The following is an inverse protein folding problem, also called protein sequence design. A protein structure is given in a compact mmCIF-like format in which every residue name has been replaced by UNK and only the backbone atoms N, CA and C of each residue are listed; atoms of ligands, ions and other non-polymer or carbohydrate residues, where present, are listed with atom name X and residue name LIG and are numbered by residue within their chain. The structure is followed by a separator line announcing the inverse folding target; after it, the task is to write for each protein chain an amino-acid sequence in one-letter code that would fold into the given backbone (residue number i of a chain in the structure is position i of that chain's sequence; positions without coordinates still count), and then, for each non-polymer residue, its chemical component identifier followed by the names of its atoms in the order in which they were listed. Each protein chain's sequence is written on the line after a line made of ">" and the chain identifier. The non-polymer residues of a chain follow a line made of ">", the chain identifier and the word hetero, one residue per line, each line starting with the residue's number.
data_IF_494987219838
#
_entry.id   IF_494987219838
#
_cell.length_a   1.000
_cell.length_b   1.000
_cell.length_c   1.000
_cell.angle_alpha   90.00
_cell.angle_beta   90.00
_cell.angle_gamma   90.00
#
_symmetry.space_group_name_H-M   'P 1'
#
loop_
_entity.id
_entity.type
_entity.pdbx_description
1 polymer ?
#
# COMPACT_ATOMS: atom_id res chain seq x y z
N UNK A 1 -48.88 -11.99 -31.89
CA UNK A 1 -48.38 -12.90 -33.03
C UNK A 1 -46.41 -11.68 -32.18
N UNK A 2 -46.35 -12.64 -31.30
CA UNK A 2 -44.73 -12.19 -31.07
C UNK A 2 -44.69 -10.47 -30.50
N UNK A 3 -44.73 -9.78 -29.72
CA UNK A 3 -44.15 -9.08 -28.81
C UNK A 3 -43.30 -9.45 -27.62
N UNK A 4 -42.01 -10.11 -28.75
CA UNK A 4 -40.53 -10.29 -28.02
C UNK A 4 -39.40 -9.02 -28.55
N UNK A 5 -39.94 -8.35 -27.29
CA UNK A 5 -38.68 -7.21 -27.33
C UNK A 5 -37.24 -7.73 -27.25
N UNK A 6 -36.47 -7.43 -27.96
CA UNK A 6 -35.01 -7.86 -28.30
C UNK A 6 -34.26 -6.88 -27.32
N UNK A 7 -34.22 -7.64 -26.32
CA UNK A 7 -33.56 -6.92 -25.03
C UNK A 7 -31.98 -6.91 -26.05
N UNK A 8 -31.38 -5.37 -26.19
CA UNK A 8 -30.78 -5.23 -27.00
C UNK A 8 -28.91 -5.56 -26.24
N UNK A 9 -28.13 -6.58 -26.61
CA UNK A 9 -26.60 -7.31 -25.95
C UNK A 9 -26.21 -5.97 -26.03
N UNK A 10 -25.20 -5.92 -24.54
CA UNK A 10 -24.20 -4.85 -24.02
C UNK A 10 -23.25 -4.09 -24.80
N UNK A 11 -22.91 -5.26 -25.75
CA UNK A 11 -21.99 -4.83 -26.93
C UNK A 11 -22.89 -4.07 -28.03
N UNK A 12 -24.51 -4.67 -28.31
CA UNK A 12 -24.80 -4.05 -29.38
C UNK A 12 -25.20 -2.03 -28.85
N UNK A 13 -25.64 -2.44 -27.60
CA UNK A 13 -26.01 -1.12 -27.37
C UNK A 13 -24.40 0.11 -26.99
N UNK A 14 -23.18 -0.56 -26.82
CA UNK A 14 -22.31 0.36 -26.54
C UNK A 14 -21.77 0.55 -28.01
N UNK A 15 -22.24 -0.46 -29.22
CA UNK A 15 -21.73 0.08 -30.75
C UNK A 15 -22.25 0.78 -31.23
N UNK A 16 -23.77 1.01 -30.79
CA UNK A 16 -24.85 1.98 -31.39
C UNK A 16 -24.39 3.66 -30.97
N UNK A 17 -23.98 3.34 -29.36
CA UNK A 17 -23.92 4.64 -28.26
C UNK A 17 -22.06 5.08 -29.40
N UNK A 18 -21.53 4.11 -29.98
CA UNK A 18 -20.31 4.85 -30.48
C UNK A 18 -20.58 5.24 -31.95
N UNK A 19 -21.12 4.64 -32.65
CA UNK A 19 -21.76 5.44 -34.04
C UNK A 19 -22.75 6.93 -33.43
N UNK A 20 -23.50 6.95 -32.58
CA UNK A 20 -23.97 8.23 -32.35
C UNK A 20 -22.48 9.05 -32.07
N UNK A 21 -21.99 8.43 -31.24
CA UNK A 21 -20.83 9.52 -30.96
C UNK A 21 -20.31 9.98 -31.84
N UNK A 22 -19.69 8.85 -33.06
CA UNK A 22 -19.44 9.74 -34.35
C UNK A 22 -19.99 10.44 -35.34
N UNK A 23 -21.63 10.73 -35.07
CA UNK A 23 -22.36 10.68 -36.23
C UNK A 23 -22.35 12.68 -35.60
N UNK A 24 -22.53 12.98 -33.79
CA UNK A 24 -22.75 13.75 -33.30
C UNK A 24 -22.25 14.98 -33.91
N UNK A 25 -22.12 16.03 -34.59
CA UNK A 25 -21.69 17.40 -34.43
C UNK A 25 -21.56 18.29 -33.47
N UNK A 26 -22.12 18.50 -32.23
CA UNK A 26 -22.15 18.88 -31.20
C UNK A 26 -21.19 18.60 -30.06
N UNK A 27 -20.50 19.05 -29.68
CA UNK A 27 -19.21 19.02 -28.76
C UNK A 27 -19.84 18.68 -27.45
N UNK A 28 -21.09 18.93 -26.65
CA UNK A 28 -21.70 18.82 -25.54
C UNK A 28 -22.38 17.66 -26.01
N UNK A 29 -23.57 17.10 -26.92
CA UNK A 29 -23.98 16.33 -27.06
C UNK A 29 -22.91 14.85 -27.10
N UNK A 30 -21.98 15.04 -27.94
CA UNK A 30 -20.88 13.93 -27.61
C UNK A 30 -20.48 14.18 -26.51
N UNK A 31 -19.86 14.80 -25.52
CA UNK A 31 -19.69 14.43 -23.99
C UNK A 31 -20.72 13.97 -23.60
N UNK A 32 -22.21 14.13 -23.50
CA UNK A 32 -23.16 13.43 -23.00
C UNK A 32 -22.99 12.23 -23.52
N UNK A 33 -23.22 12.00 -24.63
CA UNK A 33 -22.96 9.96 -25.27
C UNK A 33 -21.76 8.84 -24.73
N UNK A 34 -20.39 10.27 -24.87
CA UNK A 34 -19.39 9.62 -24.13
C UNK A 34 -19.62 9.41 -22.41
N UNK A 35 -20.29 10.29 -21.63
CA UNK A 35 -20.61 9.99 -20.33
C UNK A 35 -21.52 8.99 -19.90
N UNK A 36 -22.53 8.81 -20.79
CA UNK A 36 -23.65 7.72 -20.96
C UNK A 36 -22.96 6.77 -20.98
N UNK A 37 -21.86 6.08 -21.88
CA UNK A 37 -20.73 4.99 -22.39
C UNK A 37 -19.87 4.49 -21.20
N UNK A 38 -19.55 5.60 -20.40
CA UNK A 38 -19.05 5.36 -18.87
C UNK A 38 -19.96 4.65 -18.09
N UNK A 39 -20.94 5.23 -17.79
CA UNK A 39 -22.28 4.65 -16.70
C UNK A 39 -21.99 3.23 -16.85
N UNK A 40 -22.64 3.10 -18.72
CA UNK A 40 -23.24 1.93 -19.17
C UNK A 40 -22.12 0.64 -18.67
N UNK A 41 -20.91 0.94 -18.91
CA UNK A 41 -19.59 0.36 -18.56
C UNK A 41 -19.57 -0.37 -16.84
N UNK A 42 -19.44 1.05 -16.41
CA UNK A 42 -19.45 0.79 -14.90
C UNK A 42 -20.60 -0.30 -14.33
N UNK A 43 -21.70 0.32 -14.57
CA UNK A 43 -22.81 -0.63 -14.42
C UNK A 43 -22.80 -2.18 -14.39
N UNK A 44 -22.11 -1.91 -16.03
CA UNK A 44 -21.62 -3.70 -16.26
C UNK A 44 -20.05 -4.03 -15.11
N UNK A 45 -20.13 -3.19 -14.55
CA UNK A 45 -18.32 -3.57 -13.92
C UNK A 45 -17.19 -3.82 -14.77
N UNK A 46 -17.44 -3.42 -16.12
CA UNK A 46 -16.36 -3.53 -16.63
C UNK A 46 -15.27 -2.48 -16.66
N UNK A 47 -14.41 -2.83 -15.87
CA UNK A 47 -13.58 -1.11 -15.38
C UNK A 47 -12.43 -0.98 -16.07
N UNK A 48 -12.18 -1.62 -16.96
CA UNK A 48 -10.88 -1.39 -18.26
C UNK A 48 -11.52 -0.52 -19.48
N UNK A 49 -13.12 -0.92 -19.47
CA UNK A 49 -13.28 -0.35 -20.68
C UNK A 49 -14.23 1.41 -19.61
N UNK A 50 -14.12 0.87 -18.86
CA UNK A 50 -14.94 2.29 -18.31
C UNK A 50 -13.79 3.42 -17.72
N UNK A 51 -12.27 2.94 -17.42
CA UNK A 51 -11.15 4.36 -17.73
C UNK A 51 -11.42 4.79 -19.09
N UNK A 52 -11.35 3.59 -20.26
CA UNK A 52 -11.31 4.10 -21.72
C UNK A 52 -11.87 5.23 -21.95
N UNK A 53 -13.26 4.76 -21.45
CA UNK A 53 -14.54 5.87 -21.77
C UNK A 53 -14.50 7.22 -20.62
N UNK A 54 -13.57 6.81 -19.40
CA UNK A 54 -13.59 8.34 -18.60
C UNK A 54 -12.87 9.62 -19.89
N UNK A 55 -11.66 8.92 -19.99
CA UNK A 55 -10.55 9.66 -21.15
C UNK A 55 -10.87 10.63 -21.53
N UNK A 56 -12.64 10.00 -22.47
CA UNK A 56 -13.42 10.83 -23.18
C UNK A 56 -14.18 11.68 -22.98
N UNK A 57 -14.73 11.57 -21.80
CA UNK A 57 -15.66 12.45 -21.23
C UNK A 57 -14.87 14.11 -20.86
N UNK A 58 -15.46 14.95 -21.25
CA UNK A 58 -14.52 16.37 -21.02
C UNK A 58 -15.94 17.18 -20.15
N UNK A 59 -14.91 17.45 -18.89
CA UNK A 59 -15.76 17.84 -17.87
C UNK A 59 -16.08 19.07 -18.07
N UNK A 60 -15.80 20.22 -19.16
CA UNK A 60 -16.29 21.31 -18.96
C UNK A 60 -17.76 21.16 -19.58
N UNK A 61 -18.20 20.21 -20.20
CA UNK A 61 -19.67 19.90 -20.52
C UNK A 61 -20.47 19.08 -19.52
N UNK A 62 -20.08 18.85 -18.21
CA UNK A 62 -20.40 18.04 -17.12
C UNK A 62 -21.47 19.67 -16.48
N UNK A 63 -22.54 19.93 -16.52
CA UNK A 63 -23.31 21.28 -16.03
C UNK A 63 -23.30 21.05 -14.84
N UNK A 64 -24.52 20.10 -14.52
CA UNK A 64 -25.04 19.71 -13.10
C UNK A 64 -24.32 19.22 -12.52
N UNK A 65 -24.84 20.05 -11.07
CA UNK A 65 -23.68 20.10 -10.06
C UNK A 65 -23.80 19.02 -9.40
N UNK A 66 -24.61 17.69 -9.36
CA UNK A 66 -24.68 16.66 -8.48
C UNK A 66 -24.16 15.33 -9.84
N UNK A 67 -24.19 15.40 -10.79
CA UNK A 67 -23.35 14.73 -12.13
C UNK A 67 -22.61 15.22 -12.01
N UNK A 68 -21.86 16.61 -11.65
CA UNK A 68 -20.35 17.26 -11.73
C UNK A 68 -19.60 16.44 -10.55
N UNK A 69 -20.51 15.90 -9.12
CA UNK A 69 -19.63 15.68 -8.14
C UNK A 69 -19.47 14.18 -8.26
N UNK A 70 -20.85 13.55 -8.65
CA UNK A 70 -20.66 11.83 -9.07
C UNK A 70 -19.82 11.50 -10.27
N UNK A 71 -19.48 12.47 -10.90
CA UNK A 71 -18.50 12.31 -11.94
C UNK A 71 -16.90 12.07 -11.80
N UNK A 72 -16.17 12.86 -10.62
CA UNK A 72 -15.33 13.30 -9.87
C UNK A 72 -14.89 11.98 -8.93
N UNK A 73 -16.07 11.76 -7.89
CA UNK A 73 -16.05 10.83 -7.52
C UNK A 73 -15.62 9.24 -7.88
N UNK A 74 -16.50 8.63 -9.35
CA UNK A 74 -16.59 7.95 -10.15
C UNK A 74 -15.58 7.70 -10.82
N UNK A 75 -14.63 8.98 -11.14
CA UNK A 75 -13.29 8.99 -11.98
C UNK A 75 -12.56 8.76 -10.75
N UNK A 76 -12.78 8.87 -10.08
CA UNK A 76 -11.41 8.71 -8.59
C UNK A 76 -11.63 7.37 -8.69
N UNK A 77 -12.62 6.65 -8.65
CA UNK A 77 -12.36 5.32 -8.28
C UNK A 77 -12.19 4.30 -8.96
N UNK A 78 -12.66 4.75 -10.29
CA UNK A 78 -11.90 4.20 -11.82
C UNK A 78 -10.40 4.15 -11.69
N UNK A 79 -10.06 5.21 -11.70
CA UNK A 79 -8.65 5.56 -11.88
C UNK A 79 -7.91 4.97 -10.59
N UNK A 80 -8.16 4.54 -9.40
CA UNK A 80 -7.93 3.80 -8.77
C UNK A 80 -7.50 2.56 -8.58
N UNK A 81 -8.51 2.11 -9.24
CA UNK A 81 -9.02 0.43 -9.66
C UNK A 81 -8.13 0.05 -11.22
N UNK A 82 -7.82 0.87 -11.98
CA UNK A 82 -7.18 1.06 -12.60
C UNK A 82 -5.47 1.16 -12.84
N UNK A 83 -5.38 1.72 -11.09
CA UNK A 83 -4.20 1.52 -10.98
C UNK A 83 -3.37 2.83 -11.55
N UNK A 84 -3.75 3.84 -11.61
CA UNK A 84 -3.79 4.96 -12.11
C UNK A 84 -3.69 6.01 -11.27
N UNK A 85 -2.47 6.11 -10.35
CA UNK A 85 -2.54 7.17 -8.70
C UNK A 85 -2.91 8.24 -9.48
N UNK A 86 -2.06 9.26 -9.88
CA UNK A 86 -1.90 10.32 -10.30
C UNK A 86 -2.87 10.74 -10.72
N UNK A 87 -4.30 10.60 -11.52
CA UNK A 87 -5.22 10.51 -11.81
C UNK A 87 -6.26 10.59 -10.69
N UNK A 88 -6.02 9.40 -10.18
CA UNK A 88 -6.87 9.18 -9.07
C UNK A 88 -6.96 10.23 -8.06
N UNK A 89 -5.72 11.07 -7.93
CA UNK A 89 -5.35 12.35 -7.04
C UNK A 89 -6.14 12.91 -7.40
N UNK A 90 -5.62 13.28 -9.03
CA UNK A 90 -6.49 14.80 -9.62
C UNK A 90 -7.91 14.98 -9.32
N UNK A 91 -8.44 13.59 -9.71
CA UNK A 91 -10.15 13.52 -9.53
C UNK A 91 -10.31 13.74 -8.35
N UNK A 92 -9.35 13.36 -7.48
CA UNK A 92 -9.94 13.66 -5.73
C UNK A 92 -9.97 14.91 -5.21
N UNK A 93 -8.92 14.86 -5.78
CA UNK A 93 -8.74 16.49 -5.26
C UNK A 93 -9.71 17.48 -5.89
N UNK A 94 -10.32 17.78 -7.23
CA UNK A 94 -10.98 18.27 -7.84
C UNK A 94 -12.38 17.73 -7.11
N UNK A 95 -13.03 17.02 -6.83
CA UNK A 95 -14.08 16.32 -5.95
C UNK A 95 -14.07 17.07 -4.64
N UNK A 96 -13.01 17.06 -4.03
CA UNK A 96 -13.06 17.66 -2.56
C UNK A 96 -13.20 19.72 -2.84
N UNK A 97 -12.10 19.42 -3.63
CA UNK A 97 -12.36 21.46 -3.95
C UNK A 97 -13.60 22.12 -4.77
N UNK A 98 -14.95 21.05 -5.04
CA UNK A 98 -15.84 21.26 -5.22
C UNK A 98 -16.91 20.89 -4.62
N UNK A 99 -16.81 20.35 -3.38
CA UNK A 99 -17.99 19.45 -2.79
C UNK A 99 -17.50 20.11 -1.40
N UNK A 100 -16.32 19.94 -1.36
CA UNK A 100 -15.49 20.04 0.47
C UNK A 100 -16.44 19.07 0.80
N UNK A 101 -16.44 17.87 0.68
CA UNK A 101 -17.26 16.98 1.49
C UNK A 101 -16.45 16.31 2.43
N UNK A 102 -16.83 16.47 3.51
CA UNK A 102 -15.73 15.76 5.07
C UNK A 102 -16.76 14.36 5.53
N UNK A 103 -17.68 14.07 5.04
CA UNK A 103 -18.34 12.58 5.58
C UNK A 103 -16.73 11.37 5.03
N UNK A 104 -17.28 10.30 6.42
CA UNK A 104 -16.27 9.83 6.45
C UNK A 104 -15.70 8.85 5.19
N UNK A 105 -17.08 8.19 4.22
CA UNK A 105 -17.02 7.30 3.04
C UNK A 105 -15.78 8.48 2.33
N UNK A 106 -15.53 10.22 1.93
CA UNK A 106 -14.41 11.17 1.43
C UNK A 106 -13.27 10.53 2.09
N UNK A 107 -13.16 10.90 3.40
CA UNK A 107 -12.12 10.43 3.84
C UNK A 107 -11.37 9.41 3.75
N UNK A 108 -12.16 8.28 3.62
CA UNK A 108 -11.39 6.86 3.81
C UNK A 108 -11.10 6.89 2.41
N UNK A 109 -11.57 7.37 1.30
CA UNK A 109 -11.55 7.72 -0.28
C UNK A 109 -9.98 8.25 -0.70
N UNK A 110 -9.81 9.58 0.14
CA UNK A 110 -9.01 10.18 0.31
C UNK A 110 -7.68 9.66 0.52
N UNK A 111 -7.78 8.87 1.90
CA UNK A 111 -7.06 8.06 2.07
C UNK A 111 -6.26 7.15 1.40
N UNK A 112 -6.67 6.56 1.03
CA UNK A 112 -6.49 5.24 -0.34
C UNK A 112 -6.07 5.73 -1.13
N UNK A 113 -6.60 7.14 -1.74
CA UNK A 113 -5.74 7.80 -2.83
C UNK A 113 -4.33 8.11 -2.20
N UNK A 114 -4.28 9.09 -1.27
CA UNK A 114 -3.01 9.68 -0.98
C UNK A 114 -2.14 8.60 -0.34
N UNK A 115 -2.54 7.77 0.08
CA UNK A 115 -1.40 6.68 0.45
C UNK A 115 -0.80 5.73 -0.37
N UNK A 116 -1.06 6.15 -1.87
CA UNK A 116 -0.35 5.68 -3.07
C UNK A 116 0.89 6.35 -3.67
N UNK A 117 1.18 7.42 -2.99
CA UNK A 117 1.66 8.56 -3.91
C UNK A 117 2.74 8.39 -2.80
N UNK A 118 3.33 9.16 -1.73
CA UNK A 118 3.73 9.52 -1.04
C UNK A 118 3.36 9.98 0.48
N UNK A 119 4.03 9.34 1.53
CA UNK A 119 4.04 9.79 2.86
C UNK A 119 3.63 11.56 2.98
N UNK A 120 4.47 12.57 2.12
CA UNK A 120 4.23 13.58 2.31
C UNK A 120 2.80 13.91 1.97
N UNK A 121 2.62 14.04 0.75
CA UNK A 121 0.43 14.31 0.60
C UNK A 121 -0.38 13.44 1.63
N UNK A 122 0.30 12.17 2.36
CA UNK A 122 -0.82 11.58 2.52
C UNK A 122 -0.82 12.30 4.49
N UNK A 123 0.54 12.85 4.94
CA UNK A 123 0.47 13.55 5.93
C UNK A 123 0.42 14.49 5.82
N UNK A 124 -0.03 15.25 4.63
CA UNK A 124 -0.81 16.67 4.83
C UNK A 124 -2.25 16.32 4.92
N UNK A 125 -2.84 15.32 3.85
CA UNK A 125 -4.04 15.17 4.13
C UNK A 125 -4.68 14.60 5.23
N UNK A 126 -3.68 13.95 6.34
CA UNK A 126 -3.78 13.84 7.65
C UNK A 126 -4.00 14.77 8.53
N UNK A 127 -3.11 15.74 8.12
CA UNK A 127 -2.90 17.24 8.94
C UNK A 127 -4.77 17.85 8.79
N UNK A 128 -4.81 17.99 7.67
CA UNK A 128 -5.93 18.58 7.44
C UNK A 128 -7.31 18.49 8.12
N UNK A 129 -7.36 16.79 7.82
CA UNK A 129 -8.74 16.40 8.28
C UNK A 129 -8.65 15.41 9.66
N UNK A 130 -7.76 14.93 10.16
CA UNK A 130 -7.10 14.27 11.64
C UNK A 130 -7.76 15.07 12.86
N UNK A 131 -7.91 16.00 12.74
CA UNK A 131 -8.25 16.92 13.76
C UNK A 131 -10.13 16.98 13.92
N UNK A 132 -10.48 16.61 12.80
CA UNK A 132 -12.00 16.63 12.90
C UNK A 132 -12.44 14.79 13.00
N UNK A 133 -12.03 14.29 12.73
CA UNK A 133 -12.65 12.76 13.22
C UNK A 133 -11.71 11.75 13.92
N UNK A 134 -11.80 11.57 15.42
CA UNK A 134 -11.34 10.51 15.88
C UNK A 134 -11.19 9.02 15.58
N UNK A 135 -11.24 9.08 14.23
CA UNK A 135 -11.80 7.59 14.19
C UNK A 135 -10.38 6.76 14.31
N UNK A 136 -10.59 5.37 14.89
CA UNK A 136 -9.61 4.43 15.36
C UNK A 136 -8.55 3.76 14.02
N UNK A 137 -9.14 4.29 12.70
CA UNK A 137 -8.51 4.03 11.19
C UNK A 137 -7.38 5.30 11.10
N UNK A 138 -7.62 5.74 11.24
CA UNK A 138 -6.23 6.74 11.58
C UNK A 138 -4.73 6.38 12.62
N UNK A 139 -5.40 5.84 13.47
CA UNK A 139 -4.33 5.62 14.66
C UNK A 139 -3.45 4.01 14.51
N UNK A 140 -4.28 3.29 13.21
CA UNK A 140 -3.66 1.97 12.80
C UNK A 140 -3.02 2.20 11.72
N UNK A 141 -3.06 3.19 10.87
CA UNK A 141 -2.12 3.48 9.96
C UNK A 141 -0.90 4.01 10.37
N UNK A 142 -0.85 5.20 11.84
CA UNK A 142 0.39 5.56 12.14
C UNK A 142 0.79 5.57 12.82
N UNK A 143 0.33 3.77 13.87
CA UNK A 143 1.07 2.79 14.17
C UNK A 143 2.01 1.93 13.29
N UNK A 144 1.56 1.60 11.92
CA UNK A 144 1.85 1.09 11.01
C UNK A 144 3.10 1.74 10.90
N UNK A 145 2.50 3.20 9.97
CA UNK A 145 3.45 3.83 9.25
C UNK A 145 5.08 4.32 10.11
N UNK A 146 4.41 4.43 12.03
CA UNK A 146 6.04 4.55 12.43
C UNK A 146 6.47 3.85 12.95
N UNK A 147 6.02 2.14 13.49
CA UNK A 147 6.61 1.20 13.76
C UNK A 147 7.64 0.98 13.38
N UNK A 148 8.58 1.11 15.03
CA UNK A 148 10.36 0.78 15.34
C UNK A 148 10.11 -0.25 16.36
N UNK A 149 10.77 -1.19 15.90
CA UNK A 149 11.44 -2.09 16.80
C UNK A 149 12.09 -1.17 18.38
N UNK A 150 11.24 -1.55 19.52
CA UNK A 150 11.99 -1.13 20.65
C UNK A 150 13.38 -1.43 20.93
N UNK A 151 14.16 -1.12 21.17
CA UNK A 151 15.72 -1.01 21.84
C UNK A 151 16.37 -1.86 20.80
N UNK A 152 16.33 -1.86 19.49
CA UNK A 152 17.25 -2.25 18.53
C UNK A 152 18.53 -2.63 19.06
N UNK A 153 18.82 -1.35 19.69
CA UNK A 153 20.50 -1.43 19.78
C UNK A 153 21.03 -2.26 21.23
N UNK A 154 19.83 -2.97 22.15
CA UNK A 154 20.07 -4.03 22.95
C UNK A 154 20.18 -4.90 22.55
N UNK A 155 19.92 -5.66 21.27
CA UNK A 155 19.57 -6.60 20.82
C UNK A 155 21.45 -6.89 20.48
N UNK A 156 21.65 -6.02 19.24
CA UNK A 156 23.18 -5.70 18.75
C UNK A 156 23.86 -5.70 19.78
N UNK A 157 23.81 -5.15 21.12
CA UNK A 157 24.92 -4.94 21.76
C UNK A 157 24.89 -6.42 22.89
N UNK A 158 24.14 -6.88 22.96
CA UNK A 158 23.49 -8.12 23.59
C UNK A 158 24.95 -9.41 23.09
N UNK A 159 24.66 -9.40 21.73
CA UNK A 159 25.40 -9.84 20.70
C UNK A 159 27.19 -9.45 20.21
N UNK A 160 27.71 -8.43 20.96
CA UNK A 160 28.85 -8.45 21.05
C UNK A 160 29.17 -8.74 22.43
N UNK A 161 28.25 -8.49 23.65
CA UNK A 161 29.11 -9.28 24.91
C UNK A 161 28.98 -10.38 24.71
N UNK A 162 27.89 -11.51 24.18
CA UNK A 162 27.87 -12.64 24.30
C UNK A 162 27.38 -12.75 23.11
N UNK A 163 28.20 -13.42 22.00
CA UNK A 163 28.60 -14.05 20.68
C UNK A 163 26.94 -15.16 20.57
N UNK A 164 25.94 -14.94 19.44
CA UNK A 164 24.71 -15.60 19.35
C UNK A 164 23.51 -14.78 19.86
N UNK A 165 23.61 -14.35 21.38
CA UNK A 165 22.44 -13.81 22.38
C UNK A 165 21.57 -12.65 21.76
N UNK A 166 21.51 -11.93 20.61
CA UNK A 166 20.59 -11.10 19.97
C UNK A 166 20.17 -11.72 18.72
N UNK A 167 20.85 -12.92 18.19
CA UNK A 167 20.34 -13.59 17.43
C UNK A 167 18.96 -14.39 18.12
N UNK A 168 19.34 -15.26 19.55
CA UNK A 168 18.69 -15.67 20.34
C UNK A 168 17.67 -14.84 20.76
N UNK A 169 17.15 -13.75 21.57
CA UNK A 169 16.86 -12.86 21.67
C UNK A 169 15.64 -12.32 20.47
N UNK A 170 15.96 -12.48 19.29
CA UNK A 170 14.95 -12.49 18.19
C UNK A 170 14.05 -13.73 17.59
N UNK A 171 14.59 -14.81 18.60
CA UNK A 171 13.68 -16.42 18.46
C UNK A 171 14.23 -17.20 17.50
N UNK A 172 15.67 -17.06 17.02
CA UNK A 172 16.23 -17.37 16.48
C UNK A 172 17.08 -18.36 17.07
N UNK A 173 17.03 -19.14 17.81
CA UNK A 173 17.94 -20.18 19.03
C UNK A 173 18.83 -20.81 18.18
N UNK A 174 18.58 -21.69 17.27
CA UNK A 174 19.62 -22.49 16.80
C UNK A 174 20.51 -21.74 16.00
N UNK A 175 20.39 -20.75 15.06
CA UNK A 175 21.49 -19.78 15.03
C UNK A 175 22.44 -19.09 15.54
N UNK A 176 21.91 -18.43 17.10
CA UNK A 176 22.23 -18.10 17.88
C UNK A 176 23.13 -18.88 18.54
N UNK A 177 22.68 -20.10 19.15
CA UNK A 177 23.63 -21.48 19.44
C UNK A 177 24.78 -21.47 18.74
N UNK A 178 24.25 -21.71 17.38
CA UNK A 178 25.49 -21.73 16.39
C UNK A 178 26.60 -20.85 15.98
N UNK A 179 26.31 -19.66 16.65
CA UNK A 179 27.01 -18.77 16.51
C UNK A 179 27.66 -18.59 17.77
N UNK A 180 27.50 -18.74 18.63
CA UNK A 180 28.36 -18.93 20.02
C UNK A 180 29.43 -20.49 20.14
N UNK A 181 28.68 -21.06 19.46
CA UNK A 181 29.56 -22.51 19.66
C UNK A 181 30.45 -22.18 18.50
N UNK A 182 30.47 -21.31 16.98
CA UNK A 182 31.17 -21.28 16.44
C UNK A 182 32.24 -20.31 16.98
N UNK A 183 32.19 -19.00 17.30
CA UNK A 183 32.87 -18.32 18.08
C UNK A 183 33.90 -18.80 19.02
N UNK A 184 33.23 -19.42 20.23
CA UNK A 184 33.93 -19.76 20.96
C UNK A 184 34.39 -21.29 20.78
N UNK A 185 34.75 -21.91 19.62
CA UNK A 185 35.39 -23.07 18.91
C UNK A 185 36.71 -22.29 18.29
N UNK A 186 36.21 -21.34 17.73
CA UNK A 186 37.37 -20.76 16.84
C UNK A 186 38.41 -20.23 17.72
N UNK A 187 37.94 -18.97 19.07
CA UNK A 187 38.94 -18.65 20.51
C UNK A 187 39.67 -20.02 20.87
N UNK A 188 38.87 -20.91 21.22
CA UNK A 188 39.53 -22.63 21.60
C UNK A 188 40.44 -22.92 20.66
N UNK A 189 40.33 -22.70 19.01
CA UNK A 189 41.59 -23.78 18.57
C UNK A 189 42.55 -22.10 18.76
N UNK A 190 42.71 -20.86 18.96
CA UNK A 190 43.66 -20.23 19.13
C UNK A 190 43.93 -20.54 20.39
N UNK A 191 43.42 -20.50 21.41
CA UNK A 191 44.24 -20.80 22.56
C UNK A 191 45.13 -22.13 22.63
N UNK A 192 44.58 -23.58 21.55
CA UNK A 192 44.76 -24.66 21.64
C UNK A 192 46.62 -24.25 20.82
N UNK A 193 46.20 -23.59 19.85
CA UNK A 193 47.15 -23.50 18.56
C UNK A 193 48.82 -22.74 19.81
N UNK A 194 47.96 -21.61 20.55
CA UNK A 194 48.80 -21.48 21.94
C UNK A 194 49.49 -22.22 22.37
N UNK A 195 48.94 -22.94 23.17
CA UNK A 195 49.29 -24.26 24.14
C UNK A 195 50.67 -24.99 23.11
N UNK A 196 50.39 -25.48 21.99
CA UNK A 196 51.43 -26.30 21.33
C UNK A 196 52.80 -25.36 20.44
N UNK A 197 52.41 -23.99 21.62
CA UNK A 197 53.60 -22.86 20.65
C UNK A 197 53.60 -22.47 18.99
N UNK A 198 52.70 -22.92 18.41
CA UNK A 198 52.35 -22.65 16.91
C UNK A 198 52.18 -21.37 16.90
N UNK A 199 52.75 -20.31 17.10
CA UNK A 199 52.68 -18.71 17.20
C UNK A 199 52.27 -18.76 15.99
N UNK A 200 52.85 -19.02 14.83
CA UNK A 200 52.71 -18.19 13.18
C UNK A 200 51.27 -18.91 13.06
N UNK A 201 51.07 -20.23 13.44
CA UNK A 201 49.48 -21.02 12.83
C UNK A 201 48.52 -20.15 13.87
N UNK A 202 48.64 -19.66 15.18
CA UNK A 202 47.91 -19.15 15.78
C UNK A 202 47.23 -17.42 15.42
N UNK A 203 48.41 -16.89 15.05
CA UNK A 203 48.53 -15.69 14.18
C UNK A 203 47.84 -15.62 13.05
N UNK A 204 47.71 -16.24 11.89
CA UNK A 204 46.88 -16.71 11.05
C UNK A 204 45.66 -17.01 11.36
N UNK A 205 45.74 -18.10 12.32
CA UNK A 205 43.91 -18.20 12.51
C UNK A 205 42.98 -17.33 13.08
N UNK A 206 43.98 -16.57 13.86
CA UNK A 206 43.07 -15.61 15.17
C UNK A 206 42.80 -14.14 14.54
N UNK A 207 43.87 -14.08 12.98
CA UNK A 207 43.67 -13.15 12.15
C UNK A 207 42.16 -13.05 11.11
N UNK A 208 42.69 -14.46 10.60
CA UNK A 208 41.46 -15.08 9.75
C UNK A 208 39.87 -15.20 9.80
N UNK A 209 39.98 -16.19 10.93
CA UNK A 209 38.89 -16.54 11.65
C UNK A 209 38.00 -15.77 12.66
N UNK A 210 38.52 -15.02 13.32
CA UNK A 210 38.30 -14.39 14.66
C UNK A 210 37.27 -13.43 14.47
N UNK A 211 37.56 -12.05 13.73
CA UNK A 211 37.25 -11.46 13.22
C UNK A 211 35.81 -11.49 12.42
N UNK A 212 36.48 -12.55 11.22
CA UNK A 212 34.99 -12.98 10.25
C UNK A 212 34.21 -13.52 10.83
N UNK A 213 34.27 -14.48 12.09
CA UNK A 213 33.39 -15.25 12.53
C UNK A 213 32.23 -13.84 13.61
N UNK A 214 32.86 -13.07 14.40
CA UNK A 214 32.35 -12.38 15.23
C UNK A 214 31.72 -11.22 14.59
N UNK A 215 32.21 -10.76 13.61
CA UNK A 215 31.65 -9.59 13.18
C UNK A 215 30.35 -10.33 11.97
N UNK A 216 30.50 -11.77 11.34
CA UNK A 216 29.49 -12.22 10.90
C UNK A 216 28.27 -12.60 11.62
N UNK A 217 28.14 -12.50 12.78
CA UNK A 217 27.68 -13.24 14.20
C UNK A 217 26.77 -11.61 14.90
N UNK A 218 27.70 -10.56 14.58
CA UNK A 218 26.66 -9.11 14.39
C UNK A 218 25.69 -9.46 13.30
N UNK A 219 26.35 -8.72 12.08
CA UNK A 219 25.50 -9.28 10.88
C UNK A 219 24.11 -10.14 11.16
N UNK A 220 24.63 -11.16 11.84
CA UNK A 220 23.59 -12.11 11.68
C UNK A 220 22.39 -11.82 12.43
N UNK A 221 22.50 -11.10 13.63
CA UNK A 221 21.72 -10.58 14.72
C UNK A 221 21.07 -9.13 14.02
N UNK A 222 21.68 -8.24 13.00
CA UNK A 222 20.91 -7.17 12.39
C UNK A 222 20.04 -7.55 11.54
N UNK A 223 20.51 -8.92 10.81
CA UNK A 223 19.39 -9.07 9.69
C UNK A 223 18.40 -10.08 10.56
N UNK A 224 18.38 -10.58 11.18
CA UNK A 224 17.36 -11.42 12.13
C UNK A 224 16.46 -10.08 12.66
N UNK A 225 17.19 -8.81 13.18
CA UNK A 225 16.34 -7.88 13.54
C UNK A 225 15.07 -7.52 12.44
N UNK A 226 15.91 -7.10 11.60
CA UNK A 226 15.01 -6.49 10.42
C UNK A 226 14.09 -7.38 9.76
N UNK A 227 14.55 -9.00 9.87
CA UNK A 227 13.24 -9.65 9.92
C UNK A 227 11.91 -9.64 10.88
N UNK A 228 12.68 -9.61 12.16
CA UNK A 228 11.25 -9.67 13.26
C UNK A 228 10.68 -8.42 13.27
N UNK A 229 11.05 -7.50 12.73
CA UNK A 229 10.66 -5.84 12.73
C UNK A 229 9.46 -5.87 11.36
N UNK A 230 9.80 -6.70 9.96
CA UNK A 230 9.25 -6.77 8.80
C UNK A 230 7.78 -7.93 9.27
N UNK A 231 8.03 -8.78 10.09
CA UNK A 231 7.07 -9.57 10.28
C UNK A 231 5.90 -9.18 11.25
N UNK A 232 6.64 -8.29 12.09
CA UNK A 232 5.57 -7.65 13.47
C UNK A 232 5.05 -6.18 12.35
N UNK A 233 5.68 -5.42 11.75
CA UNK A 233 5.04 -4.91 10.63
C UNK A 233 3.63 -5.29 10.15
N UNK A 234 3.94 -6.57 9.39
CA UNK A 234 3.26 -7.58 8.97
C UNK A 234 1.79 -7.65 9.28
N UNK A 235 2.00 -8.04 10.57
CA UNK A 235 0.54 -8.32 11.55
C UNK A 235 0.00 -7.31 11.76
N UNK A 236 0.49 -6.18 11.96
CA UNK A 236 0.42 -4.80 12.03
C UNK A 236 -0.68 -4.56 10.78
N UNK A 237 -0.47 -4.96 9.68
CA UNK A 237 -0.98 -4.73 8.27
C UNK A 237 -2.11 -5.23 7.77
N UNK A 238 -1.73 -6.64 8.83
CA UNK A 238 -3.28 -7.46 8.50
C UNK A 238 -3.94 -7.22 9.37
N UNK A 239 -3.45 -6.96 10.88
CA UNK A 239 -4.70 -6.07 11.78
C UNK A 239 -5.45 -4.94 11.21
N UNK A 240 -4.90 -3.65 10.62
CA UNK A 240 -4.98 -2.73 9.84
C UNK A 240 -6.30 -2.81 8.73
N UNK A 241 -6.02 -3.44 8.06
CA UNK A 241 -6.46 -4.50 6.79
C UNK A 241 -8.15 -4.70 6.98
N UNK A 242 -8.14 -5.73 8.40
CA UNK A 242 -9.15 -5.99 8.58
C UNK A 242 -10.22 -4.48 9.73
N UNK A 243 -9.14 -3.82 10.06
CA UNK A 243 -10.33 -2.83 11.01
C UNK A 243 -10.68 -1.43 9.97
N UNK A 244 -10.05 -1.72 8.24
CA UNK A 244 -10.29 -0.85 7.61
C UNK A 244 -11.40 -1.90 6.85
N UNK A 245 -11.48 -3.44 6.32
CA UNK A 245 -12.46 -3.94 6.20
C UNK A 245 -13.71 -3.90 6.56
N UNK A 246 -13.62 -3.87 8.16
CA UNK A 246 -14.94 -3.43 8.81
C UNK A 246 -15.42 -1.92 9.03
N UNK A 247 -14.45 -0.86 8.77
CA UNK A 247 -15.25 0.23 8.46
C UNK A 247 -15.80 0.31 7.31
N UNK A 248 -15.42 0.10 5.89
CA UNK A 248 -15.24 -0.18 4.50
C UNK A 248 -17.01 -0.88 4.72
N UNK A 249 -17.22 -1.67 5.72
CA UNK A 249 -18.61 -1.98 5.53
C UNK A 249 -20.17 -1.42 6.15
N UNK A 250 -19.63 -0.40 6.97
CA UNK A 250 -19.81 0.59 7.38
C UNK A 250 -20.55 1.82 6.93
N UNK A 251 -19.34 2.28 6.48
CA UNK A 251 -19.03 3.08 4.98
C UNK A 251 -18.20 2.93 3.98
N UNK A 252 -20.04 2.07 3.30
CA UNK A 252 -19.63 1.79 1.71
C UNK A 252 -18.80 3.11 0.71
N UNK A 253 -17.87 2.79 -0.12
CA UNK A 253 -17.79 3.41 -0.91
C UNK A 253 -17.98 2.73 -2.48
N UNK A 254 -19.24 3.00 -2.83
CA UNK A 254 -19.37 2.78 -3.73
C UNK A 254 -19.34 3.56 -5.41
N UNK A 255 -19.96 3.30 -6.60
CA UNK A 255 -20.10 4.38 -7.98
C UNK A 255 -21.38 4.76 -7.50
N UNK A 256 -21.24 6.19 -7.85
CA UNK A 256 -22.67 6.76 -7.54
C UNK A 256 -23.62 6.92 -9.37
N UNK A 257 -24.24 6.22 -9.23
CA UNK A 257 -24.87 5.72 -10.90
C UNK A 257 -25.80 6.69 -10.73
N UNK A 258 -25.70 7.93 -11.29
CA UNK A 258 -27.34 8.50 -11.75
C UNK A 258 -28.31 7.90 -12.41
N UNK A 259 -29.29 7.55 -12.43
CA UNK A 259 -30.34 7.33 -13.46
C UNK A 259 -30.78 8.51 -14.21
#
# INVERSE_FOLDING_TARGET
>A
MNDVFSQLSYEEKMLMLEKKIFEANNDSVKNTLCFQKFNNSLKKQDYNRSYLELRRVREVFVVDSLIKSDFYWNATLISKLSNERQYANIYYDAYLEYTNDTSESSLILGMLVKSDLDSSELYEFKRKYYYTNNSNLFGCFDELLSYRLKRKWAYVLSSYILPGTGTILTGDVYNGIGSLVTVSGTGYGVYQLAKSKLYLGMGIWGYLFLPRVYLGNIRLTAAKLESLEKKKKSKLADNCEQKMLEFLKNNPIDFRLNE
#
